data_IF_304335659318
#
_entry.id   IF_304335659318
#
_cell.length_a   1.000
_cell.length_b   1.000
_cell.length_c   1.000
_cell.angle_alpha   90.00
_cell.angle_beta   90.00
_cell.angle_gamma   90.00
#
_symmetry.space_group_name_H-M   'P 1'
#
loop_
_entity.id
_entity.type
_entity.pdbx_description
1 polymer ?
#
# COMPACT_ATOMS: atom_id res chain seq x y z
N UNK A 1 -4.36 21.14 -5.75
CA UNK A 1 -3.76 20.32 -6.49
C UNK A 1 -2.10 20.03 -6.22
N UNK A 2 -1.34 20.97 -5.71
CA UNK A 2 0.16 20.84 -5.13
C UNK A 2 -0.14 19.83 -4.35
N UNK A 3 -0.69 19.80 -3.05
CA UNK A 3 -0.80 18.77 -1.80
C UNK A 3 -1.13 17.57 -2.20
N UNK A 4 -2.31 17.44 -3.23
CA UNK A 4 -2.88 16.21 -3.75
C UNK A 4 -1.42 15.12 -4.29
N UNK A 5 -0.54 16.24 -5.29
CA UNK A 5 0.56 15.75 -5.84
C UNK A 5 1.20 14.85 -4.66
N UNK A 6 1.80 15.24 -3.92
CA UNK A 6 2.80 15.23 -2.76
C UNK A 6 2.31 14.43 -2.09
N UNK A 7 1.17 13.89 -2.08
CA UNK A 7 0.30 12.66 -1.36
C UNK A 7 0.79 11.57 -2.60
N UNK A 8 0.57 11.65 -3.69
CA UNK A 8 0.17 10.80 -4.75
C UNK A 8 1.91 10.16 -4.75
N UNK A 9 2.57 10.84 -4.90
CA UNK A 9 4.29 10.95 -4.94
C UNK A 9 4.74 10.22 -3.62
N UNK A 10 4.09 10.42 -2.73
CA UNK A 10 4.58 9.97 -1.42
C UNK A 10 3.89 8.65 -1.22
N UNK A 11 2.96 8.00 -0.90
CA UNK A 11 2.05 6.73 -1.85
C UNK A 11 2.98 6.02 -2.49
N UNK A 12 3.15 6.28 -3.58
CA UNK A 12 4.21 6.17 -5.01
C UNK A 12 5.38 5.50 -3.99
N UNK A 13 6.46 6.71 -3.57
CA UNK A 13 8.00 6.46 -3.08
C UNK A 13 7.58 5.32 -1.77
N UNK A 14 6.27 5.32 -1.00
CA UNK A 14 6.30 4.22 -0.23
C UNK A 14 5.68 2.91 -0.46
N UNK A 15 4.95 2.79 -1.54
CA UNK A 15 5.10 1.41 -2.11
C UNK A 15 6.59 0.84 -3.06
N UNK A 16 7.53 1.38 -3.45
CA UNK A 16 8.53 1.35 -3.59
C UNK A 16 9.61 1.05 -2.62
N UNK A 17 9.39 1.52 -1.77
CA UNK A 17 10.12 1.45 -0.66
C UNK A 17 9.95 0.00 0.19
N UNK A 18 8.63 -0.01 0.77
CA UNK A 18 8.28 -1.20 1.38
C UNK A 18 7.85 -2.76 0.63
N UNK A 19 7.74 -2.68 -1.02
CA UNK A 19 7.95 -3.40 -1.78
C UNK A 19 8.97 -4.21 -2.54
N UNK A 20 10.00 -3.14 -2.32
CA UNK A 20 11.32 -3.52 -3.39
C UNK A 20 11.91 -4.70 -2.40
N UNK A 21 11.67 -5.00 -1.34
CA UNK A 21 12.13 -6.15 -0.38
C UNK A 21 12.02 -7.32 -0.68
N UNK A 22 10.32 -7.32 -0.99
CA UNK A 22 9.67 -8.29 -1.70
C UNK A 22 9.56 -8.51 -3.03
N UNK A 23 9.98 -7.79 -3.68
CA UNK A 23 10.16 -8.04 -5.38
C UNK A 23 11.36 -8.60 -5.74
N UNK A 24 11.93 -8.45 -4.91
CA UNK A 24 13.35 -9.37 -5.03
C UNK A 24 13.70 -10.92 -4.16
N UNK A 25 13.84 -11.81 -4.79
CA UNK A 25 13.84 -13.03 -3.89
C UNK A 25 14.78 -13.13 -2.99
N UNK A 26 15.94 -12.88 -2.54
CA UNK A 26 16.73 -12.59 -1.60
C UNK A 26 16.36 -12.18 -0.58
N UNK A 27 15.74 -10.89 -1.08
CA UNK A 27 15.95 -10.12 0.04
C UNK A 27 14.27 -10.01 1.06
N UNK A 28 13.58 -10.86 0.75
CA UNK A 28 12.50 -11.35 1.33
C UNK A 28 12.27 -11.27 2.90
N UNK A 29 13.66 -12.21 2.95
CA UNK A 29 14.29 -12.57 4.21
C UNK A 29 14.67 -11.38 5.26
N UNK A 30 15.12 -10.79 4.53
CA UNK A 30 15.16 -9.32 5.50
C UNK A 30 13.87 -8.69 5.79
N UNK A 31 12.94 -8.85 4.60
CA UNK A 31 11.70 -8.10 5.12
C UNK A 31 11.00 -8.75 6.12
N UNK A 32 10.97 -9.87 6.24
CA UNK A 32 10.29 -10.83 7.51
C UNK A 32 11.03 -10.42 8.60
N UNK A 33 12.57 -10.55 8.74
CA UNK A 33 13.05 -10.69 9.82
C UNK A 33 13.02 -8.90 10.59
N UNK A 34 13.01 -7.87 9.60
CA UNK A 34 12.91 -6.64 10.15
C UNK A 34 11.40 -6.32 10.76
N UNK A 35 10.28 -6.85 10.17
CA UNK A 35 9.13 -6.57 10.97
C UNK A 35 8.80 -7.22 11.89
N UNK A 36 9.06 -8.61 11.71
CA UNK A 36 9.48 -9.49 13.29
C UNK A 36 10.42 -8.46 14.31
N UNK A 37 11.43 -8.11 13.85
CA UNK A 37 12.07 -7.09 14.86
C UNK A 37 11.28 -6.01 15.52
N UNK A 38 10.72 -5.81 14.64
CA UNK A 38 9.67 -4.02 15.32
C UNK A 38 9.04 -4.38 16.05
N UNK A 39 7.73 -5.92 15.23
CA UNK A 39 7.03 -6.34 16.39
C UNK A 39 7.32 -6.36 17.39
N UNK A 40 8.57 -7.38 17.80
CA UNK A 40 9.08 -7.70 18.98
C UNK A 40 9.58 -6.44 20.12
N UNK A 41 9.96 -5.08 19.09
CA UNK A 41 10.63 -4.20 19.72
C UNK A 41 9.06 -3.43 20.60
N UNK A 42 8.24 -3.48 19.92
CA UNK A 42 7.14 -3.03 20.29
C UNK A 42 6.19 -3.56 21.26
N UNK A 43 6.46 -4.88 21.51
CA UNK A 43 5.86 -5.66 22.21
C UNK A 43 4.24 -5.79 21.75
N UNK A 44 3.75 -6.04 19.97
CA UNK A 44 2.61 -6.04 19.78
C UNK A 44 2.10 -7.29 19.88
N UNK A 45 2.68 -8.15 20.21
CA UNK A 45 2.06 -10.43 20.14
C UNK A 45 2.18 -10.56 18.64
N UNK A 46 1.28 -11.66 18.77
CA UNK A 46 1.06 -12.11 17.49
C UNK A 46 2.46 -13.01 16.91
N UNK A 47 2.04 -14.36 15.95
CA UNK A 47 2.90 -14.78 15.94
C UNK A 47 4.17 -14.27 14.58
N UNK A 48 5.32 -14.65 14.42
CA UNK A 48 6.06 -14.47 13.45
C UNK A 48 5.47 -14.53 12.36
N UNK A 49 6.04 -13.77 11.30
CA UNK A 49 6.16 -13.58 10.01
C UNK A 49 7.25 -14.68 9.43
N UNK A 50 6.55 -15.76 8.81
CA UNK A 50 7.63 -16.90 8.30
C UNK A 50 7.83 -16.93 6.79
N UNK A 51 8.63 -16.53 6.34
CA UNK A 51 8.92 -17.29 4.61
C UNK A 51 8.66 -18.40 4.66
N UNK A 52 7.69 -18.19 3.36
CA UNK A 52 7.19 -19.87 2.94
C UNK A 52 8.92 -20.59 2.76
N UNK A 53 8.51 -22.20 2.73
CA UNK A 53 10.04 -23.09 2.26
C UNK A 53 9.88 -23.12 0.95
N UNK A 54 8.43 -23.75 0.17
CA UNK A 54 8.10 -24.14 -0.81
C UNK A 54 8.30 -23.00 -1.91
N UNK A 55 9.05 -23.41 -2.97
CA UNK A 55 9.36 -22.20 -4.47
C UNK A 55 8.21 -21.88 -4.66
N UNK A 56 6.70 -22.53 -4.76
CA UNK A 56 5.82 -21.80 -5.20
C UNK A 56 4.84 -20.46 -4.45
N UNK A 57 4.77 -20.30 -3.13
CA UNK A 57 4.78 -19.88 -2.44
C UNK A 57 5.71 -18.73 -2.35
N UNK A 58 6.76 -18.83 -2.53
CA UNK A 58 8.15 -17.86 -2.29
C UNK A 58 7.82 -17.17 -4.05
N UNK A 59 7.70 -17.52 -5.07
CA UNK A 59 7.46 -17.02 -5.79
C UNK A 59 6.13 -16.20 -6.39
N UNK A 60 5.28 -16.39 -5.74
CA UNK A 60 3.64 -15.69 -5.24
C UNK A 60 4.32 -14.72 -4.67
N UNK A 61 4.94 -14.67 -3.11
CA UNK A 61 5.16 -12.94 -2.59
C UNK A 61 6.33 -12.80 -3.29
N UNK A 62 7.09 -12.93 -4.13
CA UNK A 62 7.91 -12.08 -4.88
C UNK A 62 6.78 -11.29 -5.77
N UNK A 63 6.24 -12.11 -6.93
CA UNK A 63 5.18 -11.52 -7.68
C UNK A 63 4.10 -10.26 -7.08
N UNK A 64 3.47 -10.36 -5.57
CA UNK A 64 3.08 -9.70 -5.06
C UNK A 64 3.51 -8.96 -4.71
N UNK A 65 5.31 -8.62 -3.89
CA UNK A 65 6.25 -8.03 -3.88
C UNK A 65 5.79 -6.57 -5.23
N UNK A 66 6.37 -7.57 -6.55
CA UNK A 66 7.15 -6.91 -7.96
C UNK A 66 5.71 -6.18 -8.15
N UNK A 67 3.99 -6.74 -7.61
CA UNK A 67 3.02 -6.02 -8.57
C UNK A 67 3.17 -4.59 -7.86
N UNK A 68 3.22 -4.85 -6.33
CA UNK A 68 3.17 -3.38 -5.16
C UNK A 68 4.10 -2.59 -5.79
N UNK A 69 5.17 -3.07 -5.76
CA UNK A 69 6.47 -1.99 -6.50
C UNK A 69 5.76 -1.09 -7.64
N UNK A 70 5.82 -2.05 -8.95
CA UNK A 70 4.93 -1.01 -10.20
C UNK A 70 3.88 -0.66 -10.21
N UNK A 71 2.85 -0.90 -8.70
CA UNK A 71 1.60 0.01 -8.57
C UNK A 71 2.44 1.25 -7.65
N UNK A 72 3.37 1.03 -6.85
CA UNK A 72 4.34 2.54 -6.82
C UNK A 72 4.73 3.22 -8.04
N UNK A 73 5.39 3.05 -8.52
CA UNK A 73 5.82 3.16 -9.78
C UNK A 73 4.30 4.10 -10.85
N UNK A 74 4.12 3.32 -11.17
CA UNK A 74 1.92 4.20 -11.30
C UNK A 74 1.64 5.32 -11.03
N UNK A 75 1.69 5.52 -9.34
CA UNK A 75 1.46 6.59 -8.60
C UNK A 75 2.63 7.70 -8.97
N UNK A 76 3.61 7.26 -8.93
CA UNK A 76 4.62 8.18 -9.25
C UNK A 76 4.56 8.85 -10.48
N UNK A 77 3.87 7.91 -11.65
CA UNK A 77 3.79 8.50 -12.82
C UNK A 77 2.57 9.67 -13.37
N UNK A 78 1.75 8.54 -11.99
CA UNK A 78 0.33 9.94 -12.27
C UNK A 78 0.40 10.81 -11.49
N UNK A 79 1.24 10.84 -10.72
CA UNK A 79 1.63 12.35 -9.83
C UNK A 79 2.08 13.57 -10.27
N UNK A 80 2.38 12.96 -11.58
CA UNK A 80 3.13 14.33 -13.10
C UNK A 80 2.06 14.54 -13.67
N UNK A 81 1.15 14.19 -13.55
CA UNK A 81 -0.43 14.35 -14.31
C UNK A 81 -1.52 13.97 -13.97
N UNK A 82 -2.19 14.63 -12.56
CA UNK A 82 -2.95 13.96 -11.69
C UNK A 82 -4.29 14.40 -12.75
N UNK A 83 -4.34 15.49 -13.86
CA UNK A 83 -5.81 15.86 -14.05
C UNK A 83 -6.32 14.67 -14.80
N UNK A 84 -5.43 14.08 -15.96
CA UNK A 84 -5.51 13.48 -16.42
C UNK A 84 -5.87 11.65 -16.49
N UNK A 85 -4.91 11.27 -14.83
CA UNK A 85 -5.04 10.10 -14.17
C UNK A 85 -5.06 9.80 -13.33
N UNK A 86 -5.96 10.74 -12.71
CA UNK A 86 -6.73 10.63 -11.45
C UNK A 86 -7.29 8.98 -11.22
N UNK A 87 -7.60 8.22 -11.66
CA UNK A 87 -8.11 6.94 -12.12
C UNK A 87 -7.14 6.04 -11.17
N UNK A 88 -5.35 6.28 -11.23
CA UNK A 88 -4.27 4.99 -11.13
C UNK A 88 -4.75 5.67 -9.21
N UNK A 89 -4.70 6.88 -8.36
CA UNK A 89 -4.87 6.91 -7.20
C UNK A 89 -6.09 6.66 -7.18
N UNK A 90 -7.25 6.64 -7.74
CA UNK A 90 -8.82 6.75 -7.15
C UNK A 90 -8.60 4.82 -7.19
N UNK A 91 -8.35 3.95 -8.22
CA UNK A 91 -8.34 2.79 -7.67
C UNK A 91 -7.13 1.77 -6.51
N UNK A 92 -6.06 2.57 -6.49
CA UNK A 92 -5.03 2.40 -5.87
C UNK A 92 -5.47 2.35 -4.28
N UNK A 93 -6.27 3.73 -3.76
CA UNK A 93 -7.17 3.86 -3.19
C UNK A 93 -7.87 2.90 -2.79
N UNK A 94 -9.02 2.64 -3.66
CA UNK A 94 -9.86 1.19 -3.19
C UNK A 94 -9.21 -0.19 -3.10
N UNK A 95 -8.00 -0.90 -3.72
CA UNK A 95 -7.45 -1.51 -3.51
C UNK A 95 -6.53 -2.01 -2.20
N UNK A 96 -6.46 -0.91 -1.74
CA UNK A 96 -5.27 -0.18 -0.06
C UNK A 96 -6.59 -0.47 0.99
N UNK A 97 -7.93 -0.27 1.00
CA UNK A 97 -9.59 -0.32 1.64
C UNK A 97 -9.60 -2.04 2.06
N UNK A 98 -9.63 -2.52 0.53
CA UNK A 98 -9.75 -4.05 0.48
C UNK A 98 -8.61 -5.00 1.18
N UNK A 99 -6.99 -4.45 1.12
CA UNK A 99 -6.21 -5.05 1.49
C UNK A 99 -6.13 -4.95 2.99
N UNK A 100 -6.15 -3.67 3.55
CA UNK A 100 -6.65 -3.18 5.51
C UNK A 100 -7.76 -4.21 5.45
N UNK A 101 -8.76 -4.59 4.84
CA UNK A 101 -9.58 -5.30 5.44
C UNK A 101 -9.02 -7.04 5.44
N UNK A 102 -8.12 -7.51 4.39
CA UNK A 102 -7.93 -8.64 4.21
C UNK A 102 -6.67 -8.52 5.67
N UNK A 103 -5.94 -7.55 5.87
CA UNK A 103 -4.98 -7.59 7.44
C UNK A 103 -5.47 -7.60 8.66
N UNK A 104 -6.90 -6.56 8.61
CA UNK A 104 -7.42 -6.92 9.85
C UNK A 104 -7.81 -8.77 9.99
N UNK A 105 -8.58 -9.37 9.24
CA UNK A 105 -8.83 -10.53 9.21
C UNK A 105 -7.83 -11.02 9.71
N UNK A 106 -6.80 -11.43 9.35
CA UNK A 106 -5.48 -12.24 9.59
C UNK A 106 -4.86 -11.98 10.74
N UNK A 107 -4.94 -11.26 11.30
CA UNK A 107 -4.41 -10.90 12.38
C UNK A 107 -5.14 -10.91 13.19
N UNK A 108 -6.87 -11.20 12.95
CA UNK A 108 -7.98 -11.59 14.15
C UNK A 108 -7.56 -13.07 14.21
N UNK A 109 -8.06 -13.53 13.15
CA UNK A 109 -8.16 -15.09 12.97
C UNK A 109 -7.04 -16.01 12.80
N UNK A 110 -6.22 -15.39 12.38
CA UNK A 110 -4.92 -16.13 12.27
C UNK A 110 -4.15 -15.99 12.95
N UNK A 111 -3.99 -14.98 13.94
CA UNK A 111 -3.08 -14.41 14.97
C UNK A 111 -1.46 -13.80 14.23
N UNK A 112 -1.58 -13.53 13.14
CA UNK A 112 -0.48 -13.03 12.45
C UNK A 112 0.17 -11.85 13.53
N UNK A 113 1.87 -11.42 13.04
CA UNK A 113 2.37 -10.62 13.57
C UNK A 113 1.32 -8.76 13.87
N UNK A 114 0.98 -8.23 14.71
CA UNK A 114 0.25 -7.27 14.75
C UNK A 114 0.80 -5.91 14.43
N UNK A 115 2.05 -6.05 14.15
CA UNK A 115 3.24 -4.74 13.51
C UNK A 115 2.35 -4.37 11.99
N UNK A 116 2.08 -5.43 11.17
CA UNK A 116 0.88 -5.15 9.96
C UNK A 116 -0.43 -4.53 9.83
N UNK A 117 -0.83 -4.43 11.32
CA UNK A 117 -1.37 -3.36 11.48
C UNK A 117 -1.05 -2.14 10.89
N UNK A 118 0.03 -1.68 11.28
CA UNK A 118 0.57 -0.27 11.41
C UNK A 118 0.38 -0.17 9.84
N UNK A 119 0.87 -0.62 8.75
CA UNK A 119 1.06 -0.93 7.67
C UNK A 119 -0.56 -0.70 6.88
N UNK A 120 -1.13 -1.33 7.28
CA UNK A 120 -2.87 -1.24 7.10
C UNK A 120 -3.56 0.02 7.21
N UNK A 121 -2.92 0.61 8.49
CA UNK A 121 -3.82 2.54 8.98
C UNK A 121 -3.04 3.35 8.04
N UNK A 122 -1.50 3.26 7.58
CA UNK A 122 -0.88 3.92 6.54
C UNK A 122 -1.61 3.82 5.33
N UNK A 123 -2.52 2.41 5.04
CA UNK A 123 -3.05 2.45 3.56
C UNK A 123 -4.41 2.87 3.60
N UNK A 124 -5.00 2.86 4.74
CA UNK A 124 -6.34 3.27 5.06
C UNK A 124 -6.17 5.33 4.84
N UNK A 125 -5.11 5.92 5.42
CA UNK A 125 -4.67 6.83 5.84
C UNK A 125 -4.78 7.48 3.89
N UNK A 126 -3.66 7.05 3.68
CA UNK A 126 -3.59 6.93 1.90
C UNK A 126 -4.92 6.75 0.80
N UNK A 127 -5.65 6.04 0.97
CA UNK A 127 -6.77 5.99 0.55
C UNK A 127 -7.60 7.11 1.24
N UNK A 128 -8.33 7.57 2.41
CA UNK A 128 -8.58 8.39 2.62
C UNK A 128 -8.63 9.83 1.99
N UNK A 129 -7.35 9.62 2.00
CA UNK A 129 -6.54 11.45 1.12
C UNK A 129 -6.85 11.32 -0.22
N UNK A 130 -7.16 9.97 -0.78
CA UNK A 130 -7.71 9.43 -2.17
C UNK A 130 -8.91 10.00 -2.96
N UNK A 131 -9.68 9.53 -1.96
CA UNK A 131 -10.77 9.73 -1.84
C UNK A 131 -11.39 11.04 -1.78
N UNK A 132 -10.83 12.14 -0.67
CA UNK A 132 -11.39 13.23 -0.36
C UNK A 132 -10.73 14.04 -1.70
N UNK A 133 -9.48 14.04 -2.53
CA UNK A 133 -9.27 14.60 -3.29
C UNK A 133 -9.87 14.73 -4.29
N UNK A 134 -10.84 13.36 -4.86
CA UNK A 134 -11.33 12.61 -6.03
C UNK A 134 -12.81 13.54 -5.88
N UNK A 135 -13.28 13.54 -4.92
CA UNK A 135 -14.73 14.45 -4.61
C UNK A 135 -14.05 15.59 -4.48
N UNK A 136 -13.37 16.37 -4.27
CA UNK A 136 -13.44 17.58 -4.76
C UNK A 136 -13.08 18.12 -5.88
N UNK A 137 -12.47 17.42 -6.99
CA UNK A 137 -12.17 17.17 -8.13
C UNK A 137 -13.29 17.12 -9.00
N UNK A 138 -14.05 16.03 -8.88
CA UNK A 138 -15.26 16.07 -9.60
C UNK A 138 -16.18 17.24 -9.54
N UNK A 139 -16.53 17.50 -8.14
CA UNK A 139 -17.68 18.36 -7.84
C UNK A 139 -17.34 19.95 -8.07
N UNK A 140 -15.51 20.18 -8.51
CA UNK A 140 -15.27 21.04 -9.66
C UNK A 140 -15.26 21.16 -10.88
N UNK A 141 -15.56 19.80 -11.37
CA UNK A 141 -15.45 19.52 -13.02
C UNK A 141 -17.56 20.42 -13.06
N UNK A 142 -17.82 19.41 -12.54
CA UNK A 142 -19.60 19.72 -12.60
C UNK A 142 -20.42 21.16 -12.55
N UNK A 143 -19.53 21.50 -11.39
CA UNK A 143 -19.77 23.20 -11.52
C UNK A 143 -19.53 23.92 -12.55
N UNK A 144 -18.10 23.46 -13.40
CA UNK A 144 -17.57 24.48 -14.96
C UNK A 144 -18.61 24.01 -15.69
N UNK A 145 -19.51 22.80 -15.62
CA UNK A 145 -20.23 22.65 -17.16
C UNK A 145 -21.69 23.08 -16.38
N UNK A 146 -21.99 24.11 -15.56
CA UNK A 146 -23.31 24.90 -15.00
C UNK A 146 -23.48 26.26 -15.86
N UNK A 147 -22.41 26.22 -16.27
CA UNK A 147 -22.67 27.59 -17.11
C UNK A 147 -21.99 27.75 -18.09
#
# INVERSE_FOLDING_TARGET
MKTFKKWVLGAGVFNVIVAFPLAIPFTANYFYTFWNFLNHLFNLGGQDLVLPKDGNNLLWINTCGLALFLVGLMLLYASRDLKNRMGIPLLNGIIRVVFSIFVVYYVVVADISRIILIIAIIDVIIAIVFFYYYRILTNKKDKKNCW
#
